data_IF_126841322526
#
_entry.id   IF_126841322526
#
_cell.length_a   1.000
_cell.length_b   1.000
_cell.length_c   1.000
_cell.angle_alpha   90.00
_cell.angle_beta   90.00
_cell.angle_gamma   90.00
#
_symmetry.space_group_name_H-M   'P 1'
#
loop_
_entity.id
_entity.type
_entity.pdbx_description
1 polymer ?
#
# COMPACT_ATOMS: atom_id res chain seq x y z
N UNK A 1 -64.29 -61.28 -4.25
CA UNK A 1 -65.13 -60.28 -4.62
C UNK A 1 -64.72 -59.20 -4.51
N UNK A 2 -64.85 -58.28 -5.99
CA UNK A 2 -64.89 -57.26 -6.13
C UNK A 2 -63.89 -56.13 -5.54
N UNK A 3 -62.94 -55.60 -7.01
CA UNK A 3 -62.62 -54.67 -7.93
C UNK A 3 -63.12 -53.70 -7.66
N UNK A 4 -62.25 -52.74 -7.84
CA UNK A 4 -62.38 -50.98 -8.53
C UNK A 4 -60.79 -50.65 -8.12
N UNK A 5 -60.11 -50.39 -9.64
CA UNK A 5 -59.50 -49.31 -10.45
C UNK A 5 -58.56 -48.21 -9.60
N UNK A 6 -57.45 -48.37 -10.21
CA UNK A 6 -56.99 -47.51 -11.54
C UNK A 6 -57.43 -45.81 -11.44
N UNK A 7 -56.31 -44.91 -10.70
CA UNK A 7 -56.51 -43.79 -11.70
C UNK A 7 -54.86 -43.17 -11.54
N UNK A 8 -54.29 -43.16 -12.82
CA UNK A 8 -52.51 -42.95 -12.92
C UNK A 8 -53.20 -41.20 -12.59
N UNK A 9 -52.14 -40.88 -11.96
CA UNK A 9 -51.60 -39.26 -12.01
C UNK A 9 -50.66 -39.04 -12.67
N UNK A 10 -50.31 -38.65 -13.94
CA UNK A 10 -48.79 -38.21 -14.38
C UNK A 10 -48.63 -36.75 -14.07
N UNK A 11 -47.27 -36.66 -12.87
CA UNK A 11 -47.12 -35.50 -12.64
C UNK A 11 -45.78 -35.15 -13.83
N UNK A 12 -46.60 -34.05 -14.43
CA UNK A 12 -45.64 -33.21 -15.44
C UNK A 12 -44.55 -32.19 -14.83
N UNK A 13 -43.47 -33.19 -14.94
CA UNK A 13 -42.33 -31.92 -14.29
C UNK A 13 -41.83 -31.16 -15.00
N UNK A 14 -42.47 -29.91 -14.57
CA UNK A 14 -41.97 -28.46 -14.65
C UNK A 14 -40.60 -28.22 -14.15
N UNK A 15 -39.70 -28.69 -14.90
CA UNK A 15 -38.20 -27.94 -14.74
C UNK A 15 -38.31 -26.23 -14.54
N UNK A 16 -38.31 -25.81 -13.75
CA UNK A 16 -37.84 -24.40 -13.33
C UNK A 16 -36.62 -23.97 -13.70
N UNK A 17 -36.38 -23.58 -15.17
CA UNK A 17 -34.71 -23.03 -15.62
C UNK A 17 -34.24 -21.97 -14.84
N UNK A 18 -33.64 -21.88 -13.35
CA UNK A 18 -33.26 -20.89 -12.72
C UNK A 18 -32.14 -20.16 -13.33
N UNK A 19 -33.05 -19.08 -14.40
CA UNK A 19 -31.92 -18.01 -14.95
C UNK A 19 -31.10 -17.64 -14.31
N UNK A 20 -30.06 -18.14 -13.99
CA UNK A 20 -28.95 -16.89 -13.30
C UNK A 20 -28.25 -15.79 -13.75
N UNK A 21 -29.19 -14.63 -13.77
CA UNK A 21 -28.74 -13.25 -14.16
C UNK A 21 -27.47 -13.11 -13.75
N UNK A 22 -26.15 -13.14 -14.15
CA UNK A 22 -25.09 -12.82 -13.70
C UNK A 22 -25.40 -11.13 -14.07
N UNK A 23 -25.45 -10.46 -12.75
CA UNK A 23 -25.44 -8.92 -13.23
C UNK A 23 -23.88 -8.75 -12.89
N UNK A 24 -23.37 -8.86 -14.04
CA UNK A 24 -21.68 -8.23 -14.05
C UNK A 24 -22.19 -6.38 -13.83
N UNK A 25 -21.56 -6.29 -12.36
CA UNK A 25 -21.23 -4.89 -12.41
C UNK A 25 -19.72 -4.41 -13.68
N UNK A 26 -19.94 -3.95 -14.17
CA UNK A 26 -18.94 -2.80 -14.74
C UNK A 26 -18.31 -1.93 -13.47
N UNK A 27 -17.32 -2.68 -13.19
CA UNK A 27 -15.94 -2.26 -12.92
C UNK A 27 -15.82 -1.13 -13.13
N UNK A 28 -16.33 0.28 -12.90
CA UNK A 28 -15.41 1.36 -13.45
C UNK A 28 -14.21 1.26 -13.14
N UNK A 29 -13.42 1.63 -13.91
CA UNK A 29 -12.25 1.95 -13.93
C UNK A 29 -12.79 3.28 -13.30
N UNK A 30 -12.30 4.34 -12.31
CA UNK A 30 -11.89 5.47 -11.83
C UNK A 30 -11.40 6.02 -12.80
N UNK A 31 -11.21 6.46 -14.04
CA UNK A 31 -10.49 7.35 -14.86
C UNK A 31 -10.25 8.66 -14.13
N UNK A 32 -8.90 8.49 -13.37
CA UNK A 32 -8.45 9.09 -12.49
C UNK A 32 -8.36 10.65 -13.33
N UNK A 33 -9.19 11.39 -12.42
CA UNK A 33 -9.31 13.12 -13.10
C UNK A 33 -7.75 13.97 -13.34
N UNK A 34 -7.32 13.78 -14.78
CA UNK A 34 -5.76 14.97 -14.27
C UNK A 34 -6.38 15.98 -13.46
N UNK A 35 -5.01 16.38 -12.63
CA UNK A 35 -5.27 17.10 -11.95
C UNK A 35 -4.93 18.76 -12.56
N UNK A 36 -5.25 19.76 -12.16
CA UNK A 36 -4.91 21.06 -12.70
C UNK A 36 -4.01 21.30 -12.81
N UNK A 37 -3.13 21.86 -14.61
CA UNK A 37 -2.04 22.09 -14.79
C UNK A 37 -1.22 23.15 -14.15
N UNK A 38 0.06 23.63 -13.68
CA UNK A 38 0.92 24.49 -13.35
C UNK A 38 -0.16 26.19 -13.88
N UNK A 39 -0.44 26.16 -14.88
CA UNK A 39 -1.10 27.87 -15.98
C UNK A 39 -2.40 28.28 -15.28
N UNK A 40 -2.98 27.10 -14.29
CA UNK A 40 -4.39 27.39 -13.38
C UNK A 40 -3.78 28.42 -12.09
N UNK A 41 -2.87 27.57 -11.59
CA UNK A 41 -2.01 28.21 -10.48
C UNK A 41 -1.59 29.25 -10.53
N UNK A 42 -0.96 29.37 -11.58
CA UNK A 42 -0.15 30.94 -11.43
C UNK A 42 -1.27 31.96 -12.03
N UNK A 43 -2.82 31.78 -12.71
CA UNK A 43 -3.37 32.60 -13.42
C UNK A 43 -4.54 33.67 -12.27
N UNK A 44 -4.56 32.42 -11.11
CA UNK A 44 -5.81 32.55 -10.10
C UNK A 44 -5.44 34.36 -9.77
N UNK A 45 -6.39 34.67 -9.74
CA UNK A 45 -6.94 35.96 -9.46
C UNK A 45 -8.36 36.27 -8.38
N UNK A 46 -8.25 37.70 -7.66
CA UNK A 46 -8.98 37.72 -6.94
C UNK A 46 -10.37 37.78 -7.00
N UNK A 47 -11.95 37.30 -7.03
CA UNK A 47 -12.97 37.57 -7.84
C UNK A 47 -13.67 38.88 -7.41
N UNK A 48 -13.63 39.78 -6.10
CA UNK A 48 -14.50 40.61 -5.20
C UNK A 48 -13.23 41.53 -5.27
N UNK A 49 -13.95 43.22 -5.46
CA UNK A 49 -13.65 44.74 -5.02
C UNK A 49 -12.47 44.18 -3.88
N UNK A 50 -11.26 44.95 -4.24
CA UNK A 50 -10.29 45.54 -3.22
C UNK A 50 -10.89 46.31 -2.07
N UNK A 51 -10.84 46.14 -1.07
CA UNK A 51 -10.78 46.89 0.41
C UNK A 51 -9.42 48.10 0.54
N UNK A 52 -8.91 49.18 0.61
CA UNK A 52 -7.89 49.64 0.42
C UNK A 52 -7.26 49.54 1.77
N UNK A 53 -6.16 48.67 2.36
CA UNK A 53 -5.40 48.44 3.41
C UNK A 53 -4.58 49.52 3.67
N UNK A 54 -4.01 50.19 4.90
CA UNK A 54 -3.17 50.69 5.29
C UNK A 54 -1.78 49.84 5.16
N UNK A 55 -0.50 51.25 5.08
CA UNK A 55 0.84 50.27 4.75
C UNK A 55 1.14 49.04 5.38
N UNK A 56 1.24 49.02 7.03
CA UNK A 56 1.24 47.77 7.92
C UNK A 56 0.39 46.75 7.78
N UNK A 57 -1.00 46.75 7.23
CA UNK A 57 -1.81 46.05 6.76
C UNK A 57 -1.51 45.57 5.23
N UNK A 58 -0.99 45.81 4.59
CA UNK A 58 -0.35 45.66 3.70
C UNK A 58 0.94 44.69 3.43
N UNK A 59 1.94 45.05 3.76
CA UNK A 59 2.89 43.91 4.38
C UNK A 59 2.64 42.77 4.78
N UNK A 60 1.67 42.88 6.00
CA UNK A 60 1.07 41.34 6.59
C UNK A 60 0.56 40.56 5.61
N UNK A 61 -0.55 41.42 4.77
CA UNK A 61 -1.45 40.51 3.46
C UNK A 61 -0.41 39.99 2.55
N UNK A 62 0.19 40.68 1.77
CA UNK A 62 1.71 40.39 0.86
C UNK A 62 2.36 38.94 1.62
N UNK A 63 2.73 39.11 3.01
CA UNK A 63 2.76 37.69 3.40
C UNK A 63 2.25 36.60 3.30
N UNK A 64 1.11 36.82 3.88
CA UNK A 64 -0.31 35.96 3.42
C UNK A 64 -0.34 35.40 2.26
N UNK A 65 -0.06 36.46 1.17
CA UNK A 65 -0.31 35.93 -0.14
C UNK A 65 0.77 35.24 -0.62
N UNK A 66 1.90 35.26 -0.25
CA UNK A 66 3.37 34.75 -0.34
C UNK A 66 3.05 33.73 0.05
N UNK A 67 2.72 32.71 1.54
CA UNK A 67 2.46 31.83 1.50
C UNK A 67 1.33 31.18 1.53
N UNK A 68 0.32 31.67 1.17
CA UNK A 68 -0.98 31.00 0.42
C UNK A 68 -0.33 30.22 -0.84
N UNK A 69 0.22 31.25 -1.77
CA UNK A 69 0.54 30.74 -2.76
C UNK A 69 1.73 29.67 -3.09
N UNK A 70 2.49 29.69 -1.70
CA UNK A 70 4.02 28.77 -1.62
C UNK A 70 2.86 27.30 -1.14
N UNK A 71 2.06 27.26 -0.51
CA UNK A 71 0.98 26.38 -0.10
C UNK A 71 0.40 25.56 -1.16
N UNK A 72 0.06 26.58 -1.94
CA UNK A 72 -1.15 25.87 -3.07
C UNK A 72 -0.34 25.17 -3.95
N UNK A 73 0.75 25.84 -4.10
CA UNK A 73 1.83 25.45 -5.60
C UNK A 73 2.12 24.15 -5.09
N UNK A 74 2.35 24.07 -4.01
CA UNK A 74 2.67 23.05 -3.10
C UNK A 74 1.92 21.49 -3.63
N UNK A 75 0.93 21.84 -3.04
CA UNK A 75 -0.27 20.73 -3.38
C UNK A 75 -0.03 20.89 -4.67
N UNK A 76 -0.48 21.56 -5.41
CA UNK A 76 -0.59 21.62 -6.64
C UNK A 76 0.39 20.65 -7.69
N UNK A 77 1.96 21.18 -7.45
CA UNK A 77 3.03 19.97 -7.71
C UNK A 77 2.88 18.54 -7.38
N UNK A 78 2.35 18.35 -5.67
CA UNK A 78 2.54 17.09 -4.97
C UNK A 78 1.41 16.82 -6.14
N UNK A 79 0.13 16.72 -6.43
CA UNK A 79 -0.82 16.26 -7.18
C UNK A 79 -0.91 16.12 -8.46
N UNK A 80 0.10 16.80 -8.81
CA UNK A 80 0.30 16.43 -10.85
C UNK A 80 1.60 15.31 -10.42
N UNK A 81 2.58 15.02 -9.98
CA UNK A 81 3.50 14.59 -10.19
C UNK A 81 3.26 13.16 -9.66
N UNK A 82 2.22 13.07 -8.25
CA UNK A 82 1.76 11.74 -8.26
C UNK A 82 0.64 10.94 -9.19
N UNK A 83 0.17 11.91 -9.86
CA UNK A 83 -0.79 11.76 -11.06
C UNK A 83 0.19 10.77 -12.23
N UNK A 84 1.17 11.84 -12.26
CA UNK A 84 1.73 11.17 -13.19
C UNK A 84 2.88 9.78 -12.95
N UNK A 85 3.25 9.70 -11.42
CA UNK A 85 3.69 8.40 -11.13
C UNK A 85 2.93 7.50 -11.12
N UNK A 86 1.20 7.89 -11.22
CA UNK A 86 0.35 6.40 -11.20
C UNK A 86 0.19 6.35 -11.94
N UNK A 87 -0.09 7.24 -13.54
CA UNK A 87 0.04 6.67 -15.15
C UNK A 87 1.23 5.79 -15.39
N UNK A 88 2.26 6.18 -14.68
CA UNK A 88 3.21 5.20 -15.79
C UNK A 88 3.86 4.00 -14.56
N UNK A 89 2.81 3.94 -13.01
CA UNK A 89 2.76 2.89 -13.11
C UNK A 89 1.62 1.60 -13.55
N UNK A 90 0.85 2.31 -13.41
CA UNK A 90 -0.04 1.69 -14.79
C UNK A 90 0.55 0.83 -15.91
N UNK A 91 1.24 1.67 -16.97
CA UNK A 91 1.86 1.34 -17.94
C UNK A 91 2.82 0.01 -17.38
N UNK A 92 3.34 0.22 -16.48
CA UNK A 92 4.45 -1.23 -16.34
C UNK A 92 3.57 -2.11 -15.29
N UNK A 93 2.48 -2.01 -14.52
CA UNK A 93 1.79 -3.28 -14.45
C UNK A 93 2.26 -4.59 -14.29
N UNK A 94 2.04 -4.75 -15.85
CA UNK A 94 2.32 -6.38 -16.24
C UNK A 94 3.79 -6.57 -15.84
N UNK A 95 4.70 -5.75 -15.60
CA UNK A 95 6.29 -6.27 -15.33
C UNK A 95 6.31 -6.05 -14.10
N UNK A 96 5.58 -5.15 -13.15
CA UNK A 96 5.65 -5.08 -11.68
C UNK A 96 5.22 -6.35 -10.86
N UNK A 97 4.19 -6.68 -11.72
CA UNK A 97 3.15 -7.81 -11.03
C UNK A 97 4.41 -9.40 -11.52
N UNK A 98 5.27 -9.20 -12.08
CA UNK A 98 6.31 -10.13 -12.30
C UNK A 98 7.49 -10.16 -11.81
N UNK A 99 7.82 -8.86 -11.56
CA UNK A 99 9.48 -9.09 -10.94
C UNK A 99 8.49 -9.17 -8.84
N UNK A 100 7.42 -7.86 -8.62
CA UNK A 100 7.51 -8.15 -7.39
C UNK A 100 5.94 -10.05 -7.00
N UNK A 101 6.19 -10.70 -7.44
CA UNK A 101 5.35 -11.82 -7.14
C UNK A 101 5.80 -12.36 -6.26
N UNK A 102 5.11 -11.73 -5.01
CA UNK A 102 4.91 -12.36 -3.78
C UNK A 102 4.19 -13.70 -3.58
N UNK A 103 3.48 -13.92 -4.58
CA UNK A 103 2.42 -15.44 -4.49
C UNK A 103 3.39 -16.64 -4.48
N UNK A 104 4.53 -16.44 -5.02
CA UNK A 104 5.53 -17.52 -4.79
C UNK A 104 6.25 -17.80 -3.80
N UNK A 105 6.17 -16.45 -2.89
CA UNK A 105 6.87 -16.61 -1.33
C UNK A 105 6.02 -17.84 -0.52
N UNK A 106 4.99 -17.10 -0.12
CA UNK A 106 4.08 -17.69 0.48
C UNK A 106 4.35 -19.06 1.00
N UNK A 107 3.71 -19.54 2.01
CA UNK A 107 3.84 -21.28 2.58
C UNK A 107 2.50 -21.64 3.11
N UNK A 108 2.10 -22.83 2.03
CA UNK A 108 0.88 -23.27 2.61
C UNK A 108 0.85 -23.36 3.80
N UNK A 109 -0.09 -22.97 4.59
CA UNK A 109 -0.64 -23.53 5.89
C UNK A 109 -1.73 -24.75 6.06
N UNK A 110 -2.02 -25.60 7.04
CA UNK A 110 -3.08 -26.27 7.09
C UNK A 110 -4.60 -25.85 7.03
N UNK A 111 -5.44 -26.14 6.17
CA UNK A 111 -6.62 -25.24 5.97
C UNK A 111 -7.05 -24.59 4.57
N UNK A 112 -5.69 -24.78 3.90
CA UNK A 112 -5.98 -23.91 2.22
C UNK A 112 -5.46 -22.31 2.85
N UNK A 113 -5.46 -22.32 4.27
CA UNK A 113 -5.35 -20.82 4.44
C UNK A 113 -3.49 -20.85 4.26
N UNK A 114 -2.96 -19.34 4.12
CA UNK A 114 -1.37 -19.33 3.85
C UNK A 114 -0.45 -18.58 4.57
N UNK A 115 0.22 -19.05 4.70
CA UNK A 115 1.77 -18.11 5.46
C UNK A 115 2.48 -16.95 4.83
N UNK A 116 2.42 -15.97 5.18
CA UNK A 116 3.00 -15.19 4.65
C UNK A 116 4.78 -15.22 5.48
N UNK A 117 5.82 -15.34 4.84
CA UNK A 117 7.36 -15.34 5.51
C UNK A 117 7.65 -14.64 6.37
N UNK A 118 8.39 -14.40 7.02
CA UNK A 118 9.61 -13.40 8.09
C UNK A 118 9.80 -12.50 7.20
N UNK A 119 10.46 -11.36 7.16
CA UNK A 119 11.18 -10.29 6.54
C UNK A 119 12.42 -10.32 7.65
N UNK A 120 13.14 -10.61 6.71
CA UNK A 120 14.75 -10.71 6.85
C UNK A 120 16.15 -9.40 6.70
N UNK A 121 15.72 -9.40 7.54
CA UNK A 121 17.14 -8.15 7.41
C UNK A 121 18.50 -8.44 6.85
N UNK A 122 19.68 -8.44 5.99
CA UNK A 122 20.92 -8.44 6.08
C UNK A 122 21.82 -7.15 6.35
N UNK A 123 22.30 -7.10 6.88
CA UNK A 123 23.79 -5.92 7.44
C UNK A 123 25.13 -6.79 7.05
N UNK A 124 25.71 -6.26 5.82
CA UNK A 124 27.21 -6.84 5.95
C UNK A 124 28.20 -5.64 6.71
N UNK A 125 29.27 -6.26 6.68
CA UNK A 125 30.47 -5.88 7.39
C UNK A 125 30.13 -4.94 8.35
N UNK A 126 29.06 -5.47 9.61
CA UNK A 126 28.83 -4.51 10.93
C UNK A 126 29.66 -4.82 12.33
N UNK A 127 30.30 -3.75 12.40
CA UNK A 127 30.89 -3.84 13.59
C UNK A 127 30.47 -3.09 14.66
N UNK A 128 30.70 -3.75 15.61
CA UNK A 128 30.17 -3.44 17.49
C UNK A 128 31.45 -3.26 18.31
N UNK A 129 31.27 -1.74 18.65
CA UNK A 129 32.49 -1.87 19.37
C UNK A 129 31.82 -1.29 21.03
N UNK A 130 32.24 -2.01 22.14
CA UNK A 130 31.82 -2.05 22.66
C UNK A 130 32.31 -1.29 24.44
N UNK A 131 31.40 -0.18 25.12
CA UNK A 131 32.02 0.60 25.77
C UNK A 131 33.34 0.49 26.92
N UNK A 132 34.20 0.92 26.29
CA UNK A 132 35.91 1.04 26.82
C UNK A 132 36.94 0.79 25.85
N UNK A 133 36.36 0.72 24.60
CA UNK A 133 37.07 0.59 23.08
C UNK A 133 38.75 -0.64 23.45
N UNK A 134 38.30 -1.56 24.47
CA UNK A 134 38.86 -2.61 24.19
C UNK A 134 38.80 -3.66 23.70
N UNK A 135 37.50 -4.08 22.92
CA UNK A 135 36.83 -4.77 22.53
C UNK A 135 36.37 -4.75 21.37
N UNK A 136 36.17 -4.80 20.05
CA UNK A 136 35.56 -4.69 19.06
C UNK A 136 34.73 -6.26 18.94
N UNK A 137 34.04 -6.21 18.47
CA UNK A 137 33.42 -7.62 17.53
C UNK A 137 32.84 -6.70 15.68
N UNK A 138 33.59 -7.80 15.21
CA UNK A 138 33.34 -7.39 13.68
C UNK A 138 32.75 -8.57 13.13
N UNK A 139 31.48 -8.60 12.29
CA UNK A 139 31.10 -9.56 11.50
C UNK A 139 30.49 -9.48 10.34
N UNK A 140 30.88 -10.59 9.20
CA UNK A 140 30.85 -9.76 7.77
C UNK A 140 29.32 -10.14 7.45
N UNK A 141 28.39 -10.68 8.18
CA UNK A 141 26.90 -10.53 8.42
C UNK A 141 25.91 -10.68 9.53
N UNK A 142 25.24 -10.02 9.56
CA UNK A 142 24.19 -9.56 10.30
C UNK A 142 23.01 -10.30 9.99
N UNK A 143 22.04 -11.14 10.31
CA UNK A 143 20.62 -11.59 10.11
C UNK A 143 19.44 -10.84 11.14
N UNK A 144 18.57 -10.26 10.70
CA UNK A 144 17.68 -10.08 11.97
C UNK A 144 16.32 -10.06 11.11
N UNK A 145 15.28 -10.24 11.43
CA UNK A 145 13.90 -10.89 11.35
C UNK A 145 13.17 -9.95 12.08
N UNK A 146 12.55 -8.99 10.81
CA UNK A 146 12.44 -7.20 11.09
C UNK A 146 11.01 -7.84 11.25
N UNK A 147 10.23 -8.65 10.60
CA UNK A 147 8.79 -8.81 10.59
C UNK A 147 8.70 -10.07 10.68
N UNK A 148 7.61 -11.03 11.71
CA UNK A 148 7.32 -12.53 11.94
C UNK A 148 6.54 -13.20 10.49
N UNK A 149 6.59 -14.29 10.61
CA UNK A 149 5.63 -14.62 10.06
C UNK A 149 3.98 -14.62 10.56
N UNK A 150 3.02 -14.49 9.26
CA UNK A 150 1.95 -14.31 9.55
C UNK A 150 0.77 -14.88 8.54
N UNK A 151 -0.14 -15.35 9.00
CA UNK A 151 -1.49 -15.86 8.36
C UNK A 151 -2.16 -15.27 8.03
N UNK A 152 -2.29 -15.63 6.64
CA UNK A 152 -2.98 -14.63 5.66
C UNK A 152 -3.72 -14.94 4.42
N UNK A 153 -4.74 -14.51 4.06
CA UNK A 153 -5.90 -14.90 2.79
C UNK A 153 -5.35 -14.68 1.73
N UNK A 154 -4.44 -13.89 1.57
CA UNK A 154 -3.93 -13.81 0.47
C UNK A 154 -2.70 -13.12 0.26
N UNK A 155 -1.41 -13.23 -0.51
CA UNK A 155 -0.04 -12.14 -1.02
C UNK A 155 -0.90 -11.54 -0.50
N UNK A 156 0.95 -10.22 0.13
CA UNK A 156 0.58 -8.80 -0.43
C UNK A 156 0.86 -8.62 -2.41
N UNK A 157 0.48 -7.36 -2.33
CA UNK A 157 0.78 -7.03 -4.17
C UNK A 157 1.36 -5.54 -4.23
N UNK A 158 2.58 -5.54 -5.27
CA UNK A 158 3.22 -4.40 -4.78
C UNK A 158 2.08 -2.93 -5.34
N UNK A 159 0.85 -3.05 -5.79
CA UNK A 159 -0.04 -2.30 -5.42
C UNK A 159 -0.17 -1.37 -3.76
N UNK A 160 -0.29 -2.36 -2.63
CA UNK A 160 -0.91 -2.11 -1.73
C UNK A 160 0.65 -0.68 -0.73
N UNK A 161 1.89 -1.05 -1.83
CA UNK A 161 3.33 -0.20 -1.49
C UNK A 161 3.13 1.26 -2.42
N UNK A 162 2.57 1.20 -3.35
CA UNK A 162 3.00 2.38 -4.56
C UNK A 162 1.60 2.84 -4.90
N UNK A 163 0.24 2.37 -4.85
CA UNK A 163 -0.88 2.95 -4.88
C UNK A 163 -1.25 3.32 -3.87
N UNK A 164 -1.49 4.76 -3.44
CA UNK A 164 -1.88 5.13 -2.41
C UNK A 164 -3.31 5.84 -3.10
N UNK A 165 -4.37 5.81 -2.17
CA UNK A 165 -5.94 6.11 -2.25
C UNK A 165 -5.21 7.65 -1.80
N UNK A 166 -5.22 8.91 -2.81
CA UNK A 166 -5.05 9.95 -2.18
C UNK A 166 -6.63 10.65 -2.29
N UNK A 167 -7.81 10.28 -2.72
CA UNK A 167 -8.86 10.33 -2.34
C UNK A 167 -9.43 11.41 -3.61
N UNK A 168 -8.60 11.49 -4.66
CA UNK A 168 -8.27 12.44 -5.68
C UNK A 168 -7.47 13.29 -6.01
N UNK A 169 -7.41 14.18 -7.18
CA UNK A 169 -5.78 14.85 -7.25
C UNK A 169 -6.59 16.29 -7.33
N UNK A 170 -7.50 16.85 -7.06
CA UNK A 170 -8.43 18.36 -7.13
C UNK A 170 -7.45 18.96 -5.82
N UNK A 171 -7.37 20.04 -6.00
CA UNK A 171 -6.52 21.17 -5.03
C UNK A 171 -7.45 21.87 -4.72
N UNK A 172 -7.88 22.23 -3.32
CA UNK A 172 -9.01 23.13 -2.88
C UNK A 172 -8.13 24.06 -3.07
N UNK A 173 -8.76 25.56 -4.31
CA UNK A 173 -8.15 26.76 -4.15
C UNK A 173 -8.39 27.77 -3.02
N UNK A 174 -7.51 28.30 -3.00
CA UNK A 174 -6.97 29.39 -1.36
C UNK A 174 -8.51 30.28 -1.48
N UNK A 175 -8.86 30.91 -0.22
CA UNK A 175 -10.21 31.68 0.05
C UNK A 175 -9.71 32.69 -0.47
N UNK A 176 -10.70 33.62 -1.10
CA UNK A 176 -10.71 35.07 -2.02
C UNK A 176 -9.69 36.26 -1.45
N UNK A 177 -9.89 35.93 -0.16
CA UNK A 177 -9.33 37.00 0.75
C UNK A 177 -7.47 36.69 0.80
N UNK A 178 -7.02 35.54 0.39
CA UNK A 178 -5.81 35.40 0.16
C UNK A 178 -5.15 35.20 -1.19
N UNK A 179 -6.07 35.43 -2.39
CA UNK A 179 -5.44 35.84 -3.66
C UNK A 179 -5.16 37.12 -4.28
N UNK A 180 -4.16 37.26 -4.76
CA UNK A 180 -3.88 38.18 -5.47
C UNK A 180 -4.63 39.15 -5.90
N UNK A 181 -4.69 40.52 -5.51
CA UNK A 181 -5.41 41.63 -6.49
C UNK A 181 -4.77 42.84 -6.74
N UNK A 182 -3.65 42.72 -6.54
CA UNK A 182 -2.80 43.74 -7.35
C UNK A 182 -1.51 43.48 -8.10
N UNK A 183 -0.36 44.26 -8.91
CA UNK A 183 0.15 44.07 -9.69
C UNK A 183 1.65 43.34 -9.07
N UNK A 184 1.76 43.59 -7.79
CA UNK A 184 2.56 43.17 -7.03
C UNK A 184 3.02 42.52 -6.27
N UNK A 185 1.00 42.09 -5.38
CA UNK A 185 1.07 40.71 -5.04
C UNK A 185 0.98 39.39 -6.24
N UNK A 186 0.80 39.71 -7.28
CA UNK A 186 0.32 39.00 -8.71
C UNK A 186 2.07 37.93 -9.21
N UNK A 187 2.85 39.30 -8.98
CA UNK A 187 4.45 38.81 -9.09
C UNK A 187 4.88 37.94 -7.93
N UNK A 188 4.72 38.40 -6.43
CA UNK A 188 4.42 37.70 -5.51
C UNK A 188 4.16 36.10 -5.77
N UNK A 189 3.04 36.10 -5.80
CA UNK A 189 2.08 34.98 -6.51
C UNK A 189 2.53 34.25 -7.15
N UNK A 190 2.71 34.51 -8.40
CA UNK A 190 3.25 33.50 -9.64
C UNK A 190 4.87 32.91 -8.96
N UNK A 191 5.74 33.88 -8.28
CA UNK A 191 7.21 33.79 -7.73
C UNK A 191 6.95 31.88 -7.00
N UNK A 192 5.87 32.50 -6.27
CA UNK A 192 6.06 31.55 -4.94
C UNK A 192 4.58 30.48 -5.32
N UNK A 193 3.97 30.46 -6.15
CA UNK A 193 3.81 28.91 -6.70
C UNK A 193 4.72 28.43 -7.42
N UNK A 194 5.65 28.74 -8.41
CA UNK A 194 6.28 27.85 -9.09
C UNK A 194 7.36 27.50 -8.38
N UNK A 195 8.26 28.19 -7.14
CA UNK A 195 8.70 27.36 -5.97
C UNK A 195 8.24 26.71 -4.93
N UNK A 196 6.66 26.17 -5.03
CA UNK A 196 6.25 25.62 -4.12
C UNK A 196 5.84 24.51 -4.82
N UNK A 197 5.40 24.74 -6.15
CA UNK A 197 5.06 23.41 -7.35
C UNK A 197 6.50 22.67 -7.05
N UNK A 198 7.41 23.41 -7.46
CA UNK A 198 8.76 22.71 -7.26
C UNK A 198 8.88 21.78 -6.15
N UNK A 199 8.80 22.25 -5.04
CA UNK A 199 8.78 21.32 -3.56
C UNK A 199 8.11 20.25 -3.38
N UNK A 200 6.66 21.02 -4.33
CA UNK A 200 5.25 19.63 -4.40
C UNK A 200 6.16 18.10 -5.11
N UNK A 201 6.56 18.72 -6.19
CA UNK A 201 6.96 17.61 -7.51
C UNK A 201 8.32 16.61 -6.58
N UNK A 202 9.36 17.45 -5.77
CA UNK A 202 10.12 17.04 -5.39
C UNK A 202 9.57 16.03 -4.06
N UNK A 203 8.62 16.81 -3.52
CA UNK A 203 7.71 15.69 -1.92
C UNK A 203 7.30 14.62 -2.53
N UNK A 204 6.64 14.59 -3.65
CA UNK A 204 5.87 13.05 -4.69
C UNK A 204 7.19 11.97 -4.99
N UNK A 205 8.38 12.84 -5.47
CA UNK A 205 9.24 11.95 -5.78
C UNK A 205 9.93 11.40 -4.53
N UNK A 206 10.59 12.13 -3.93
CA UNK A 206 10.76 11.63 -2.09
C UNK A 206 9.82 10.13 -1.99
N UNK A 207 8.29 10.63 -1.64
CA UNK A 207 7.55 9.68 -0.96
C UNK A 207 7.18 8.26 -1.94
N UNK A 208 7.20 8.35 -3.27
CA UNK A 208 7.32 7.70 -4.29
C UNK A 208 9.02 6.51 -4.19
N UNK A 209 10.13 7.47 -3.90
CA UNK A 209 10.87 6.60 -3.83
C UNK A 209 11.39 5.63 -2.29
N UNK A 210 10.74 6.12 -1.42
CA UNK A 210 10.64 5.12 -0.06
C UNK A 210 9.45 4.73 -0.21
N UNK A 211 8.36 4.65 -0.37
CA UNK A 211 6.95 3.47 -1.21
C UNK A 211 8.33 2.35 -1.96
N UNK A 212 9.27 2.77 -3.01
CA UNK A 212 9.84 1.40 -3.53
C UNK A 212 10.53 0.97 -2.83
N UNK A 213 11.09 1.72 -2.25
CA UNK A 213 12.52 1.09 -1.44
C UNK A 213 11.83 0.01 0.10
N UNK A 214 10.77 0.35 0.48
CA UNK A 214 9.95 -0.34 1.59
C UNK A 214 9.98 -1.88 0.97
N UNK A 215 8.98 -1.50 -0.82
CA UNK A 215 8.41 -2.58 -1.32
C UNK A 215 9.62 -4.13 -1.65
N UNK A 216 10.88 -3.22 -1.83
CA UNK A 216 11.72 -3.51 -2.46
C UNK A 216 12.19 -4.59 -1.27
N UNK A 217 12.58 -3.73 -0.04
CA UNK A 217 13.08 -4.46 1.34
C UNK A 217 12.28 -5.62 1.74
N UNK A 218 11.24 -5.32 1.72
CA UNK A 218 9.83 -6.38 2.10
C UNK A 218 10.42 -7.33 1.43
N UNK A 219 9.80 -7.20 0.07
CA UNK A 219 10.19 -8.38 -1.06
C UNK A 219 11.89 -8.83 -0.64
N UNK A 220 13.20 -8.67 -0.90
CA UNK A 220 14.07 -9.29 -0.66
C UNK A 220 14.29 -9.87 0.63
N UNK A 221 13.57 -9.27 1.76
CA UNK A 221 13.48 -10.02 3.07
C UNK A 221 13.01 -10.88 2.72
N UNK A 222 12.06 -11.26 2.35
CA UNK A 222 11.30 -12.75 2.52
C UNK A 222 12.04 -13.60 1.31
N UNK A 223 12.61 -13.29 0.33
CA UNK A 223 13.41 -13.95 -0.75
C UNK A 223 14.26 -14.73 0.16
N UNK A 224 15.26 -13.60 1.03
CA UNK A 224 16.85 -13.94 1.97
C UNK A 224 15.78 -14.96 3.13
N UNK A 225 14.98 -15.20 3.25
CA UNK A 225 14.36 -15.94 3.93
C UNK A 225 14.28 -16.89 3.72
N UNK A 226 13.53 -17.18 2.37
CA UNK A 226 13.37 -18.83 1.53
C UNK A 226 14.89 -19.15 1.23
N UNK A 227 16.13 -18.25 0.79
CA UNK A 227 17.41 -18.79 0.54
C UNK A 227 17.95 -19.75 1.68
N UNK A 228 17.96 -18.71 3.18
CA UNK A 228 18.10 -19.15 4.74
C UNK A 228 17.58 -20.10 5.28
N UNK A 229 16.16 -20.53 4.53
CA UNK A 229 15.68 -21.48 4.94
C UNK A 229 16.12 -22.90 4.33
N UNK A 230 16.62 -22.44 2.73
CA UNK A 230 17.19 -23.97 1.89
C UNK A 230 18.53 -23.73 2.36
N UNK A 231 19.15 -22.97 3.06
CA UNK A 231 20.40 -23.12 3.29
C UNK A 231 20.57 -23.47 5.21
N UNK A 232 18.55 -24.28 5.97
CA UNK A 232 19.01 -24.38 6.94
C UNK A 232 19.37 -23.54 8.30
N UNK A 233 20.09 -22.66 8.02
CA UNK A 233 20.19 -21.29 8.81
C UNK A 233 18.91 -20.28 9.44
N UNK A 234 17.79 -21.08 9.19
CA UNK A 234 16.42 -20.58 9.65
C UNK A 234 15.38 -21.37 9.46
N UNK A 235 14.91 -21.71 11.16
CA UNK A 235 13.25 -22.57 10.90
C UNK A 235 12.05 -22.24 10.04
N UNK A 236 11.44 -23.15 9.82
CA UNK A 236 10.08 -23.23 9.32
C UNK A 236 9.35 -22.38 10.51
N UNK A 237 8.24 -21.32 9.70
CA UNK A 237 6.73 -21.55 10.97
C UNK A 237 6.31 -22.75 11.10
N UNK A 238 5.55 -22.91 11.86
CA UNK A 238 4.85 -24.38 12.38
C UNK A 238 3.35 -23.77 12.69
N UNK A 239 2.42 -24.28 12.21
CA UNK A 239 1.11 -23.39 12.27
C UNK A 239 0.35 -25.08 12.71
N UNK A 240 -0.80 -25.23 13.62
CA UNK A 240 -1.44 -26.06 13.49
C UNK A 240 -2.90 -25.21 13.77
N UNK A 241 -4.03 -26.34 13.00
CA UNK A 241 -5.00 -26.46 13.43
C UNK A 241 -5.88 -26.96 14.33
N UNK A 242 -6.95 -26.19 14.62
CA UNK A 242 -7.66 -26.78 16.00
C UNK A 242 -9.29 -26.95 15.37
N UNK A 243 -10.23 -27.92 15.02
CA UNK A 243 -10.99 -28.29 14.52
C UNK A 243 -11.96 -27.80 16.27
N UNK A 244 -13.08 -26.98 15.69
CA UNK A 244 -13.78 -26.19 17.24
C UNK A 244 -15.14 -26.83 17.21
N UNK A 245 -15.65 -27.39 15.80
CA UNK A 245 -16.77 -27.68 15.52
C UNK A 245 -17.92 -27.01 15.57
N UNK A 246 -18.57 -27.04 16.27
CA UNK A 246 -19.50 -25.39 16.41
C UNK A 246 -19.40 -24.70 17.35
N UNK A 247 -19.23 -23.44 17.42
CA UNK A 247 -18.84 -22.34 17.82
C UNK A 247 -19.95 -21.02 17.92
N UNK A 248 -20.00 -20.29 19.00
CA UNK A 248 -21.05 -19.01 19.19
C UNK A 248 -22.68 -19.11 20.04
N UNK A 249 -22.86 -18.34 20.13
CA UNK A 249 -24.18 -17.80 20.90
C UNK A 249 -25.09 -17.01 20.54
N UNK A 250 -26.36 -17.29 21.14
CA UNK A 250 -27.13 -15.77 20.51
C UNK A 250 -27.94 -15.81 19.25
N UNK A 251 -27.31 -14.87 18.41
CA UNK A 251 -27.82 -14.61 17.16
C UNK A 251 -26.49 -15.20 15.88
N UNK A 252 -25.58 -15.86 16.33
CA UNK A 252 -24.62 -16.45 16.03
C UNK A 252 -24.32 -17.47 15.88
N UNK A 253 -24.31 -18.67 15.22
CA UNK A 253 -23.62 -19.59 15.04
C UNK A 253 -22.73 -20.30 13.74
N UNK A 254 -21.23 -20.41 14.33
CA UNK A 254 -20.44 -20.85 13.10
C UNK A 254 -20.21 -22.61 13.15
N UNK A 255 -20.65 -23.63 12.14
CA UNK A 255 -20.47 -24.78 12.15
C UNK A 255 -19.63 -24.84 11.45
N UNK A 256 -18.77 -26.02 11.54
CA UNK A 256 -17.16 -26.29 11.12
C UNK A 256 -16.11 -24.91 11.52
N UNK A 257 -16.22 -24.47 12.75
CA UNK A 257 -15.61 -23.70 13.20
C UNK A 257 -13.69 -24.23 12.94
N UNK A 258 -13.13 -23.33 12.57
CA UNK A 258 -11.80 -24.26 12.49
C UNK A 258 -10.26 -23.00 13.29
N UNK A 259 -10.07 -23.32 13.91
CA UNK A 259 -8.89 -21.65 14.35
C UNK A 259 -7.39 -22.23 13.73
N UNK A 260 -6.64 -21.38 13.03
CA UNK A 260 -5.48 -21.89 12.92
C UNK A 260 -4.65 -21.03 13.63
N UNK A 261 -3.48 -21.77 14.06
CA UNK A 261 -2.82 -21.01 14.63
C UNK A 261 -1.31 -21.20 14.61
N UNK A 262 -0.25 -20.29 14.71
CA UNK A 262 1.56 -20.37 14.34
C UNK A 262 1.87 -20.23 15.56
N UNK A 263 2.08 -21.97 15.70
CA UNK A 263 2.79 -22.57 17.45
C UNK A 263 4.44 -22.49 17.62
N UNK A 264 4.75 -21.97 16.14
CA UNK A 264 6.08 -21.93 16.26
C UNK A 264 6.45 -21.01 15.01
N UNK A 265 7.14 -19.76 15.55
CA UNK A 265 7.89 -18.70 14.81
C UNK A 265 9.55 -18.96 14.33
N UNK A 266 9.03 -18.32 12.72
CA UNK A 266 10.64 -18.67 12.94
C UNK A 266 12.03 -17.89 13.42
N UNK A 267 12.66 -18.79 13.64
CA UNK A 267 14.04 -18.51 14.35
C UNK A 267 15.35 -18.81 13.72
N UNK A 268 16.36 -17.85 13.87
CA UNK A 268 17.49 -18.25 13.28
C UNK A 268 18.81 -19.02 13.90
N UNK A 269 19.22 -19.98 13.30
CA UNK A 269 19.91 -21.54 13.65
C UNK A 269 21.42 -21.32 13.68
N UNK A 270 22.37 -20.37 14.93
CA UNK A 270 23.58 -20.67 15.27
C UNK A 270 24.09 -21.79 15.27
N UNK A 271 23.88 -23.32 15.04
CA UNK A 271 24.41 -24.36 14.94
C UNK A 271 24.90 -24.68 13.14
N UNK A 272 25.94 -23.89 13.42
CA UNK A 272 26.79 -23.83 11.73
C UNK A 272 26.62 -25.45 11.02
N UNK A 273 27.02 -26.50 12.24
CA UNK A 273 26.71 -27.78 11.62
C UNK A 273 25.81 -28.54 10.64
N UNK A 274 24.47 -27.55 11.01
CA UNK A 274 23.46 -28.19 10.55
C UNK A 274 22.97 -27.15 8.91
N UNK A 275 24.09 -26.19 8.57
CA UNK A 275 23.66 -25.79 7.63
C UNK A 275 24.45 -25.86 6.50
N UNK A 276 23.71 -26.02 4.84
CA UNK A 276 23.60 -26.39 3.81
C UNK A 276 24.66 -25.50 2.79
N UNK A 277 25.58 -25.68 2.16
CA UNK A 277 25.60 -25.12 0.88
C UNK A 277 24.32 -24.36 -0.22
N UNK A 278 24.80 -23.05 -0.30
CA UNK A 278 23.10 -22.97 -1.39
C UNK A 278 23.89 -23.63 -2.77
N UNK A 279 22.68 -24.71 -2.98
CA UNK A 279 22.84 -25.11 -4.24
C UNK A 279 22.44 -23.26 -5.11
N UNK A 280 23.57 -23.31 -6.20
CA UNK A 280 23.88 -22.47 -7.26
C UNK A 280 22.59 -23.21 -8.50
#
# INVERSE_FOLDING_TARGET
MLFRQLSFLKLTGRAVLALAVFVSFPVFAQDLEEPQPLNVFLNLEKENEVVEAGGLLLDIRLDAVKEAALSYGARGGLAWQTFKISNDLEKRERYLDRVFDFSQLLIPAPSGLLIEPPIVSESANAMLIEYGAQEAAVSDRIYHIIKNAQIVSAGRSWREYLQRDWGGFEVDTPPDILRPADKEEREAWKKNIIKGWEQGVLQADEIFEDDLALLSADFQGMVRYRLLLAQGMISPPRALQVDRGVTGGGHEMRVGDRAIQITGVPELMTGSDAWKPANR
#
